data_IF_512286150748
#
_entry.id   IF_512286150748
#
_cell.length_a   1.000
_cell.length_b   1.000
_cell.length_c   1.000
_cell.angle_alpha   90.00
_cell.angle_beta   90.00
_cell.angle_gamma   90.00
#
_symmetry.space_group_name_H-M   'P 1'
#
loop_
_entity.id
_entity.type
_entity.pdbx_description
1 polymer ?
#
# COMPACT_ATOMS: atom_id res chain seq x y z
N UNK A 1 10.38 24.49 -20.01
CA UNK A 1 9.35 24.64 -19.07
C UNK A 1 9.84 23.23 -18.31
N UNK A 2 10.20 23.70 -16.87
CA UNK A 2 10.43 22.55 -16.00
C UNK A 2 9.25 22.57 -15.46
N UNK A 3 8.06 21.06 -16.02
CA UNK A 3 7.83 20.59 -15.52
C UNK A 3 8.04 19.77 -14.40
N UNK A 4 7.43 19.93 -12.96
CA UNK A 4 7.88 19.13 -11.76
C UNK A 4 7.24 17.86 -11.85
N UNK A 5 8.46 16.97 -11.94
CA UNK A 5 7.65 15.22 -12.09
C UNK A 5 8.24 14.78 -10.59
N UNK A 6 7.20 14.37 -10.28
CA UNK A 6 7.64 13.05 -9.47
C UNK A 6 7.56 11.79 -9.34
N UNK A 7 8.05 10.80 -8.67
CA UNK A 7 8.67 9.76 -8.03
C UNK A 7 7.89 9.04 -7.38
N UNK A 8 7.27 7.74 -7.43
CA UNK A 8 6.24 7.34 -6.86
C UNK A 8 6.91 5.73 -6.42
N UNK A 9 6.51 4.92 -5.42
CA UNK A 9 6.66 3.60 -5.14
C UNK A 9 5.52 3.16 -4.68
N UNK A 10 4.72 1.78 -5.17
CA UNK A 10 3.80 1.14 -4.63
C UNK A 10 4.33 -0.57 -4.55
N UNK A 11 4.60 -0.66 -3.33
CA UNK A 11 5.06 -1.22 -2.72
C UNK A 11 3.80 -3.11 -2.40
N UNK A 12 3.90 -3.68 -3.29
CA UNK A 12 2.82 -4.87 -3.37
C UNK A 12 3.62 -5.84 -2.56
N UNK A 13 3.32 -7.26 -2.35
CA UNK A 13 3.64 -8.35 -1.15
C UNK A 13 4.28 -8.96 -2.49
N UNK A 14 3.94 -9.30 -3.88
CA UNK A 14 4.73 -9.83 -5.00
C UNK A 14 5.55 -9.01 -6.14
N UNK A 15 4.64 -7.92 -6.38
CA UNK A 15 5.32 -7.17 -7.26
C UNK A 15 5.01 -5.57 -6.27
N UNK A 16 6.50 -4.35 -6.96
CA UNK A 16 6.54 -3.37 -6.42
C UNK A 16 5.87 -2.46 -8.21
N UNK A 17 5.41 -1.77 -7.95
CA UNK A 17 5.33 -0.58 -9.39
C UNK A 17 5.81 0.79 -8.92
N UNK A 18 6.70 1.25 -9.74
CA UNK A 18 7.24 2.13 -9.57
C UNK A 18 7.15 3.02 -10.97
N UNK A 19 6.93 4.66 -10.48
CA UNK A 19 6.26 5.21 -11.65
C UNK A 19 6.67 6.68 -11.58
N UNK A 20 7.13 7.38 -12.51
CA UNK A 20 7.19 8.81 -13.01
C UNK A 20 5.55 9.58 -13.57
N UNK A 21 5.10 11.04 -12.34
CA UNK A 21 3.84 11.42 -12.66
C UNK A 21 4.25 12.85 -12.47
N UNK A 22 3.57 13.16 -13.37
CA UNK A 22 3.48 14.81 -14.07
C UNK A 22 2.70 15.87 -12.88
N UNK A 23 2.86 16.98 -12.96
CA UNK A 23 1.55 17.71 -11.96
C UNK A 23 0.18 17.76 -12.19
N UNK A 24 -0.12 17.04 -13.29
CA UNK A 24 -1.70 17.02 -13.24
C UNK A 24 -2.03 15.66 -13.11
N UNK A 25 -0.76 14.92 -12.36
CA UNK A 25 -0.80 13.35 -11.87
C UNK A 25 -1.09 12.52 -12.72
N UNK A 26 -1.07 12.77 -14.22
CA UNK A 26 -0.86 11.60 -15.18
C UNK A 26 0.70 10.67 -14.76
N UNK A 27 0.47 9.58 -14.55
CA UNK A 27 1.73 8.51 -15.24
C UNK A 27 2.11 8.72 -16.76
N UNK A 28 3.63 9.35 -16.96
CA UNK A 28 4.29 9.28 -17.92
C UNK A 28 5.17 7.86 -18.23
N UNK A 29 5.99 7.19 -17.26
CA UNK A 29 6.11 5.85 -17.05
C UNK A 29 5.89 4.92 -15.90
N UNK A 30 6.00 3.65 -15.97
CA UNK A 30 6.13 3.32 -15.06
C UNK A 30 5.96 1.27 -15.48
N UNK A 31 7.00 1.04 -14.35
CA UNK A 31 7.23 -0.39 -14.54
C UNK A 31 7.08 -0.83 -13.25
N UNK A 32 6.73 -3.06 -13.36
CA UNK A 32 6.95 -3.07 -12.52
C UNK A 32 7.62 -4.58 -11.85
N UNK A 33 8.31 -4.44 -10.92
CA UNK A 33 9.55 -5.19 -10.85
C UNK A 33 8.93 -6.87 -9.78
N UNK A 34 9.94 -7.56 -9.57
CA UNK A 34 8.85 -8.53 -8.33
C UNK A 34 9.29 -8.07 -6.64
N UNK A 35 8.82 -8.21 -5.91
CA UNK A 35 9.30 -8.24 -4.63
C UNK A 35 9.84 -9.05 -3.98
N UNK A 36 11.06 -9.26 -3.81
CA UNK A 36 12.03 -10.44 -3.02
C UNK A 36 11.79 -10.54 -1.52
N UNK A 37 11.30 -11.97 -1.54
CA UNK A 37 11.44 -11.94 0.20
C UNK A 37 11.87 -11.21 0.88
N UNK A 38 13.22 -11.85 0.63
CA UNK A 38 14.59 -10.83 1.04
C UNK A 38 14.93 -8.98 0.93
N UNK A 39 14.50 -8.56 2.02
CA UNK A 39 14.67 -7.22 2.33
C UNK A 39 15.73 -6.79 1.51
N UNK A 40 16.86 -6.73 1.47
CA UNK A 40 18.10 -6.31 0.71
C UNK A 40 17.40 -6.52 -0.84
N UNK A 41 17.30 -7.54 -0.99
CA UNK A 41 17.37 -7.91 -2.41
C UNK A 41 16.00 -7.08 -2.80
N UNK A 42 14.77 -7.14 -2.56
CA UNK A 42 13.72 -5.80 -2.69
C UNK A 42 14.24 -4.72 -2.44
N UNK A 43 15.37 -4.00 -1.69
CA UNK A 43 15.60 -2.52 -1.59
C UNK A 43 16.95 -2.32 -2.98
N UNK A 44 16.92 -3.31 -3.58
CA UNK A 44 17.99 -3.16 -4.48
C UNK A 44 17.05 -2.93 -5.51
N UNK A 45 15.84 -3.88 -5.56
CA UNK A 45 15.31 -4.17 -6.97
C UNK A 45 14.40 -2.99 -6.88
N UNK A 46 13.40 -2.43 -6.08
CA UNK A 46 13.01 -1.07 -6.08
C UNK A 46 14.08 0.06 -6.96
N UNK A 47 15.42 -0.29 -5.91
CA UNK A 47 16.23 1.41 -6.32
C UNK A 47 16.63 1.21 -7.77
N UNK A 48 17.03 0.02 -8.08
CA UNK A 48 17.17 -0.21 -10.12
C UNK A 48 15.82 0.49 -10.65
N UNK A 49 14.31 -0.35 -10.09
CA UNK A 49 13.40 0.33 -10.60
C UNK A 49 12.94 1.67 -11.31
N UNK A 50 13.58 2.74 -9.62
CA UNK A 50 13.44 4.08 -9.57
C UNK A 50 14.55 4.31 -10.43
N UNK A 51 15.50 4.06 -10.63
CA UNK A 51 16.51 4.44 -12.14
C UNK A 51 16.23 4.47 -13.52
N UNK A 52 15.62 3.28 -13.75
CA UNK A 52 14.80 3.04 -14.96
C UNK A 52 13.86 3.67 -15.29
N UNK A 53 12.93 4.41 -14.44
CA UNK A 53 11.59 4.54 -14.67
C UNK A 53 12.37 6.20 -14.86
N UNK A 54 13.19 6.53 -14.10
CA UNK A 54 13.55 8.65 -14.50
C UNK A 54 14.77 8.50 -15.61
N UNK A 55 15.27 7.50 -16.00
CA UNK A 55 15.86 7.91 -17.23
C UNK A 55 15.09 7.67 -18.65
N UNK A 56 13.94 6.63 -18.36
CA UNK A 56 12.56 6.88 -19.31
C UNK A 56 12.34 8.29 -19.93
N UNK A 57 11.94 8.57 -18.29
CA UNK A 57 11.58 9.90 -18.26
C UNK A 57 12.53 10.82 -19.06
N UNK A 58 13.80 10.84 -19.22
CA UNK A 58 14.91 11.88 -19.88
C UNK A 58 15.38 12.16 -18.19
N UNK A 59 15.16 11.87 -17.13
CA UNK A 59 15.70 12.74 -15.82
C UNK A 59 16.99 11.37 -15.13
N UNK A 60 17.25 12.15 -14.28
CA UNK A 60 18.45 11.15 -12.94
C UNK A 60 17.57 11.14 -11.80
N UNK A 61 17.85 10.06 -10.99
CA UNK A 61 16.88 10.27 -9.45
C UNK A 61 17.19 11.54 -9.07
N UNK A 62 18.69 12.63 -9.27
CA UNK A 62 18.71 13.94 -8.73
C UNK A 62 17.85 14.77 -8.92
N UNK A 63 17.54 14.97 -10.14
CA UNK A 63 16.09 15.74 -10.76
C UNK A 63 14.75 16.09 -9.93
N UNK A 64 14.67 14.41 -8.89
CA UNK A 64 13.55 14.43 -8.58
C UNK A 64 13.53 15.26 -6.36
N UNK A 65 12.87 15.76 -6.04
CA UNK A 65 13.44 16.19 -4.64
C UNK A 65 13.43 15.19 -3.35
N UNK A 66 12.39 13.80 -3.86
CA UNK A 66 12.28 12.95 -3.23
C UNK A 66 11.36 11.72 -3.79
N UNK A 67 11.77 10.57 -3.32
CA UNK A 67 11.14 9.37 -3.91
C UNK A 67 9.64 9.39 -2.22
N UNK A 68 8.39 8.76 -2.98
CA UNK A 68 7.24 8.88 -2.31
C UNK A 68 7.06 7.35 -2.31
N UNK A 69 7.08 6.67 -1.20
CA UNK A 69 6.85 4.78 -1.11
C UNK A 69 5.14 4.66 -0.37
N UNK A 70 4.10 4.32 -0.90
CA UNK A 70 3.00 3.65 0.13
C UNK A 70 3.57 1.96 0.05
N UNK A 71 3.37 1.13 1.08
CA UNK A 71 4.15 0.09 1.78
C UNK A 71 2.56 -0.43 2.49
N UNK A 72 3.23 -2.01 2.52
CA UNK A 72 1.46 -2.67 2.78
C UNK A 72 1.99 -2.70 4.52
N UNK A 73 2.19 -1.77 5.28
CA UNK A 73 2.62 -2.06 6.71
C UNK A 73 2.31 -0.47 7.20
N UNK A 74 2.01 -0.81 8.77
CA UNK A 74 2.31 0.52 9.89
C UNK A 74 3.12 1.30 9.49
N UNK A 75 4.03 2.60 9.36
CA UNK A 75 4.94 3.57 9.22
C UNK A 75 5.16 3.72 10.94
N UNK A 76 6.09 3.28 12.04
CA UNK A 76 6.69 3.82 13.12
C UNK A 76 6.49 5.38 12.96
N UNK A 77 6.30 6.16 13.63
CA UNK A 77 6.13 7.75 13.25
C UNK A 77 7.22 8.10 14.22
N UNK A 78 7.80 7.22 15.10
CA UNK A 78 8.89 7.83 15.98
C UNK A 78 10.29 7.18 15.30
N UNK A 79 10.84 6.11 14.47
CA UNK A 79 11.40 5.61 13.45
C UNK A 79 11.58 5.23 12.35
N UNK A 80 10.42 6.19 11.88
CA UNK A 80 10.45 5.71 10.42
C UNK A 80 10.19 4.03 9.66
N UNK A 81 10.23 3.38 10.41
CA UNK A 81 10.47 1.95 10.31
C UNK A 81 9.28 1.08 9.67
N UNK A 82 8.98 0.25 8.53
CA UNK A 82 7.82 -0.36 8.66
C UNK A 82 7.68 -1.50 9.90
N UNK A 83 6.47 -1.61 10.60
CA UNK A 83 6.27 -2.18 11.74
C UNK A 83 6.30 -3.90 11.54
N UNK A 84 5.88 -3.73 10.26
CA UNK A 84 5.17 -5.69 9.84
C UNK A 84 4.57 -5.48 8.61
N UNK A 85 5.33 -5.84 7.59
CA UNK A 85 4.32 -6.51 6.13
C UNK A 85 4.35 -8.07 5.80
N UNK A 86 2.92 -8.01 6.27
CA UNK A 86 2.21 -9.19 6.40
C UNK A 86 2.38 -10.41 5.51
N UNK A 87 2.78 -9.89 3.90
CA UNK A 87 3.00 -10.39 2.80
C UNK A 87 4.26 -10.90 2.44
N UNK A 88 5.49 -10.17 3.18
CA UNK A 88 6.74 -10.39 3.21
C UNK A 88 7.41 -10.91 4.58
N UNK A 89 6.79 -10.88 5.04
CA UNK A 89 7.06 -11.02 6.53
C UNK A 89 8.43 -10.41 7.08
N UNK A 90 8.58 -9.06 6.81
CA UNK A 90 9.65 -8.33 7.11
C UNK A 90 9.28 -7.45 8.34
N UNK A 91 9.65 -7.68 9.26
CA UNK A 91 9.03 -6.85 11.25
C UNK A 91 10.38 -6.16 11.10
N UNK A 92 9.92 -4.38 11.83
CA UNK A 92 10.83 -3.82 12.25
C UNK A 92 12.03 -2.90 10.83
N UNK A 93 11.15 -2.72 9.61
CA UNK A 93 12.36 -2.97 8.73
C UNK A 93 13.00 -1.57 8.19
N UNK A 94 14.22 -1.13 8.20
CA UNK A 94 14.55 -0.35 7.47
C UNK A 94 14.37 0.14 6.08
N UNK A 95 12.93 0.48 5.13
CA UNK A 95 13.15 0.59 4.06
C UNK A 95 13.01 1.79 3.57
N UNK A 96 13.00 3.29 4.46
CA UNK A 96 13.42 4.00 4.23
C UNK A 96 14.67 4.51 3.73
N UNK A 97 15.74 4.24 4.81
CA UNK A 97 17.00 4.03 5.13
C UNK A 97 17.71 3.67 3.75
N UNK A 98 16.76 2.13 3.66
CA UNK A 98 17.67 1.29 2.30
C UNK A 98 17.33 1.85 0.99
N UNK A 99 16.35 2.48 1.02
CA UNK A 99 16.38 3.01 -0.22
C UNK A 99 16.83 4.78 -0.16
N UNK A 100 16.91 5.19 0.68
CA UNK A 100 17.28 6.41 1.00
C UNK A 100 19.15 6.36 0.28
N UNK A 101 19.75 5.94 0.89
CA UNK A 101 21.45 5.40 0.92
C UNK A 101 21.45 4.78 -0.83
N UNK A 102 20.54 4.18 -1.21
CA UNK A 102 20.67 3.37 -2.87
C UNK A 102 20.40 4.34 -3.96
N UNK A 103 19.64 5.61 -3.57
CA UNK A 103 18.72 6.44 -4.30
C UNK A 103 19.35 7.69 -4.17
N UNK A 104 20.44 8.29 -3.08
CA UNK A 104 20.74 9.47 -2.80
C UNK A 104 20.05 10.77 -2.93
N UNK A 105 18.57 10.69 -2.63
CA UNK A 105 17.57 11.28 -1.75
C UNK A 105 16.57 11.22 -1.19
N UNK A 106 16.15 11.94 -0.30
CA UNK A 106 14.94 11.53 0.40
C UNK A 106 13.83 10.43 0.13
N UNK A 107 13.54 9.78 1.09
CA UNK A 107 12.31 8.84 0.52
C UNK A 107 11.29 8.82 1.47
N UNK A 108 10.16 8.89 1.25
CA UNK A 108 8.80 9.27 2.04
C UNK A 108 8.14 8.36 2.25
N UNK A 109 7.65 7.58 3.31
CA UNK A 109 6.97 6.31 3.00
C UNK A 109 5.48 6.43 3.85
N UNK A 110 4.54 5.89 3.55
CA UNK A 110 3.12 5.87 4.19
C UNK A 110 2.40 4.46 3.70
N UNK A 111 1.43 4.40 4.37
CA UNK A 111 0.83 3.18 4.16
C UNK A 111 -0.21 3.27 2.88
N UNK A 112 -0.33 1.89 1.81
CA UNK A 112 -0.83 2.13 0.66
C UNK A 112 -1.50 2.21 0.66
N UNK A 113 -2.89 2.14 1.84
CA UNK A 113 -4.42 2.49 1.73
C UNK A 113 -4.62 4.00 1.73
N UNK A 114 -3.38 4.84 2.89
CA UNK A 114 -3.10 6.08 2.77
C UNK A 114 -2.29 6.95 1.45
N UNK A 115 -2.02 5.98 0.95
CA UNK A 115 -1.28 6.74 -0.20
C UNK A 115 -2.29 6.53 -1.73
N UNK A 116 -3.24 5.67 -1.52
CA UNK A 116 -4.62 5.27 -2.36
C UNK A 116 -5.34 6.54 -2.48
N UNK A 117 -5.38 7.08 -0.91
CA UNK A 117 -6.54 7.93 -0.90
C UNK A 117 -6.32 9.45 -1.16
N UNK A 118 -4.65 9.82 -0.77
CA UNK A 118 -4.37 10.89 -1.49
C UNK A 118 -4.14 10.58 -3.02
N UNK A 119 -4.07 9.76 -3.42
CA UNK A 119 -4.15 9.55 -4.88
C UNK A 119 -5.53 9.82 -5.17
N UNK A 120 -6.56 9.43 -4.46
CA UNK A 120 -7.82 9.53 -5.33
C UNK A 120 -8.48 11.12 -4.61
N UNK A 121 -7.91 12.18 -3.49
CA UNK A 121 -7.75 13.41 -3.29
C UNK A 121 -7.37 14.21 -4.49
N UNK A 122 -6.23 13.84 -5.33
CA UNK A 122 -5.64 14.06 -5.92
C UNK A 122 -6.01 14.51 -7.58
N UNK A 123 -6.51 13.31 -8.07
CA UNK A 123 -6.83 12.80 -8.95
C UNK A 123 -8.07 12.11 -9.77
N UNK A 124 -8.55 11.76 -8.63
CA UNK A 124 -9.85 10.61 -8.62
C UNK A 124 -11.04 10.87 -7.55
N UNK A 125 -11.78 10.52 -7.02
CA UNK A 125 -12.87 10.27 -6.63
C UNK A 125 -13.72 11.10 -5.44
N UNK A 126 -12.17 11.39 -5.02
CA UNK A 126 -11.87 12.51 -3.63
C UNK A 126 -11.58 13.76 -3.71
N UNK A 127 -11.77 13.85 -5.36
CA UNK A 127 -11.18 15.30 -5.22
C UNK A 127 -11.99 16.60 -5.39
N UNK A 128 -11.58 17.63 -4.26
CA UNK A 128 -12.27 18.49 -3.98
C UNK A 128 -12.89 18.80 -2.27
N UNK A 129 -12.71 17.11 -1.91
CA UNK A 129 -13.77 16.36 -0.55
C UNK A 129 -12.56 17.22 0.36
N UNK A 130 -12.85 18.14 1.87
CA UNK A 130 -12.17 18.09 2.88
C UNK A 130 -12.83 17.07 3.60
N UNK A 131 -13.35 16.43 3.70
CA UNK A 131 -13.43 14.76 4.49
C UNK A 131 -13.69 13.74 3.58
N UNK A 132 -13.10 12.67 3.62
CA UNK A 132 -13.08 11.49 2.53
C UNK A 132 -12.51 10.02 3.79
N UNK A 133 -14.01 9.10 3.32
CA UNK A 133 -13.01 7.92 3.92
C UNK A 133 -12.65 6.84 2.56
N UNK A 134 -11.96 6.34 2.82
CA UNK A 134 -11.79 5.23 1.61
C UNK A 134 -11.10 3.98 2.38
N UNK A 135 -12.28 2.52 2.25
CA UNK A 135 -12.19 1.54 2.12
C UNK A 135 -11.66 0.98 1.28
N UNK A 136 -10.40 -0.07 0.71
CA UNK A 136 -9.83 -0.82 0.07
C UNK A 136 -10.58 -1.94 0.43
N UNK A 137 -10.84 -2.67 -0.78
CA UNK A 137 -11.25 -4.05 -0.77
C UNK A 137 -10.14 -4.87 -1.78
N UNK A 138 -9.49 -5.80 -1.49
CA UNK A 138 -8.56 -6.80 -2.07
C UNK A 138 -8.25 -7.88 -1.36
N UNK A 139 -7.10 -8.31 -1.21
CA UNK A 139 -6.23 -9.58 -0.80
C UNK A 139 -7.09 -8.60 0.99
N UNK A 140 -6.68 -8.25 1.37
CA UNK A 140 -7.31 -8.08 2.80
C UNK A 140 -8.29 -6.76 2.69
N UNK A 141 -8.23 -6.04 3.66
CA UNK A 141 -9.31 -4.34 4.21
C UNK A 141 -8.38 -3.44 4.66
N UNK A 142 -8.05 -2.63 3.66
CA UNK A 142 -7.69 -1.22 3.99
C UNK A 142 -8.44 -0.08 4.47
N UNK A 143 -8.20 0.85 4.47
CA UNK A 143 -9.00 2.47 4.65
C UNK A 143 -7.85 3.24 4.83
N UNK A 144 -8.07 4.42 4.75
CA UNK A 144 -7.64 5.65 5.13
C UNK A 144 -8.65 6.52 5.33
N UNK A 145 -8.51 8.23 6.14
CA UNK A 145 -9.50 8.88 6.39
C UNK A 145 -8.93 10.33 6.25
N UNK A 146 -9.36 11.13 5.54
CA UNK A 146 -8.78 12.52 5.15
C UNK A 146 -9.89 13.31 6.25
N UNK A 147 -9.89 14.36 6.73
CA UNK A 147 -10.19 15.40 7.78
C UNK A 147 -9.87 16.73 7.61
N UNK A 148 -10.48 17.46 7.25
CA UNK A 148 -10.20 18.86 7.27
C UNK A 148 -9.51 19.05 6.06
N UNK A 149 -8.91 18.40 5.14
CA UNK A 149 -8.27 18.34 3.84
C UNK A 149 -6.71 17.47 3.82
N UNK A 150 -6.33 17.22 5.47
CA UNK A 150 -5.51 16.65 5.75
C UNK A 150 -5.86 15.11 5.73
N UNK A 151 -4.42 14.41 5.47
CA UNK A 151 -4.82 12.75 6.32
C UNK A 151 -4.13 12.71 7.74
N UNK A 152 -5.55 12.09 8.07
CA UNK A 152 -5.59 11.49 9.56
C UNK A 152 -4.27 10.36 9.71
N UNK A 153 -3.26 10.31 10.51
CA UNK A 153 -2.28 9.23 10.83
C UNK A 153 -2.85 9.01 12.03
N UNK A 154 -3.56 9.30 12.52
CA UNK A 154 -3.25 9.03 13.98
C UNK A 154 -2.22 9.39 15.20
N UNK A 155 -2.39 9.07 16.57
CA UNK A 155 -1.34 8.95 17.50
C UNK A 155 0.21 8.17 17.04
N UNK A 156 -0.24 7.38 16.36
CA UNK A 156 1.35 6.17 16.48
C UNK A 156 0.85 5.62 15.19
N UNK A 157 0.83 6.28 13.55
CA UNK A 157 0.96 6.13 12.55
C UNK A 157 -0.35 4.89 12.14
N UNK A 158 -1.24 4.71 12.92
CA UNK A 158 -2.21 3.47 12.60
C UNK A 158 -3.51 4.51 12.74
N UNK A 159 -3.67 5.69 11.61
CA UNK A 159 -4.99 6.58 11.20
C UNK A 159 -6.22 5.65 11.44
N UNK A 160 -6.36 5.13 10.35
CA UNK A 160 -7.85 4.37 10.12
C UNK A 160 -7.50 2.76 9.52
N UNK A 161 -7.76 2.03 10.70
CA UNK A 161 -7.36 0.19 10.13
C UNK A 161 -8.77 -0.21 10.32
N UNK A 162 -9.76 0.26 9.29
CA UNK A 162 -11.19 -0.35 9.32
C UNK A 162 -11.27 -1.94 8.78
N UNK A 163 -10.29 -2.88 8.21
CA UNK A 163 -10.13 -3.84 8.14
C UNK A 163 -10.12 -4.39 9.61
N UNK A 164 -9.70 -3.80 10.25
CA UNK A 164 -9.37 -4.43 11.82
C UNK A 164 -10.64 -4.13 13.45
N UNK A 165 -11.42 -3.61 12.52
CA UNK A 165 -12.33 -3.34 13.45
C UNK A 165 -13.42 -4.83 13.87
N UNK A 166 -13.60 -4.65 15.16
CA UNK A 166 -14.48 -6.17 15.25
C UNK A 166 -15.89 -5.78 15.06
N UNK A 167 -16.43 -6.42 13.54
CA UNK A 167 -17.22 -6.66 12.93
C UNK A 167 -18.73 -7.97 14.17
N UNK A 168 -17.81 -9.21 14.65
CA UNK A 168 -18.73 -10.56 14.98
C UNK A 168 -17.95 -10.79 16.17
N UNK A 169 -18.05 -10.13 17.68
CA UNK A 169 -17.25 -10.95 18.86
C UNK A 169 -17.05 -12.62 19.02
N UNK A 170 -15.62 -13.06 18.62
CA UNK A 170 -15.58 -14.56 18.46
C UNK A 170 -15.38 -14.55 17.02
N UNK A 171 -15.28 -14.82 16.36
CA UNK A 171 -15.29 -14.72 14.86
C UNK A 171 -14.32 -15.53 14.01
N UNK A 172 -14.71 -15.10 12.78
CA UNK A 172 -13.23 -16.05 12.05
C UNK A 172 -11.96 -15.30 12.58
N UNK A 173 -10.96 -16.39 12.39
CA UNK A 173 -9.81 -15.44 12.73
C UNK A 173 -9.36 -14.71 11.95
N UNK A 174 -8.66 -13.57 12.09
CA UNK A 174 -7.48 -12.28 11.31
C UNK A 174 -6.48 -12.24 11.31
N UNK A 175 -5.70 -11.88 10.32
CA UNK A 175 -4.29 -11.89 9.96
C UNK A 175 -3.96 -11.48 11.10
N UNK A 176 -4.04 -10.21 11.89
CA UNK A 176 -3.64 -9.64 12.88
C UNK A 176 -3.86 -10.20 14.82
N UNK A 177 -3.99 -11.39 14.43
CA UNK A 177 -3.92 -11.99 15.68
C UNK A 177 -5.56 -12.09 16.51
N UNK A 178 -6.52 -11.26 16.13
CA UNK A 178 -7.84 -11.42 16.49
C UNK A 178 -8.69 -12.28 15.96
N UNK A 179 -9.76 -11.79 16.27
CA UNK A 179 -11.10 -12.80 15.85
C UNK A 179 -11.92 -11.72 15.51
N UNK A 180 -12.91 -11.73 14.74
CA UNK A 180 -13.91 -10.94 14.30
C UNK A 180 -14.19 -9.62 13.43
N UNK A 181 -12.80 -9.51 13.10
CA UNK A 181 -12.32 -8.64 12.75
C UNK A 181 -13.00 -8.34 10.84
N UNK A 182 -13.64 -6.91 10.28
CA UNK A 182 -14.11 -7.00 9.52
C UNK A 182 -13.33 -7.39 7.83
N UNK A 183 -11.91 -7.66 7.89
CA UNK A 183 -11.40 -8.37 6.95
C UNK A 183 -11.65 -9.49 7.12
N UNK A 184 -12.04 -10.26 7.48
CA UNK A 184 -12.20 -11.84 7.95
C UNK A 184 -13.69 -11.77 7.09
N UNK A 185 -14.05 -11.11 6.79
CA UNK A 185 -15.68 -11.71 5.97
C UNK A 185 -15.57 -10.69 4.72
N UNK A 186 -15.14 -8.99 4.90
CA UNK A 186 -14.68 -8.41 3.61
C UNK A 186 -13.87 -8.70 2.76
N UNK A 187 -12.71 -9.06 3.10
CA UNK A 187 -12.00 -9.49 2.09
C UNK A 187 -12.01 -9.97 1.29
N UNK A 188 -11.55 -10.37 -0.34
CA UNK A 188 -11.28 -11.24 -1.36
C UNK A 188 -11.07 -12.79 -0.41
N UNK A 189 -9.77 -12.49 0.07
CA UNK A 189 -9.27 -14.14 0.96
C UNK A 189 -10.45 -14.56 2.24
N UNK A 190 -11.07 -13.70 2.95
CA UNK A 190 -12.23 -13.96 3.68
C UNK A 190 -13.02 -14.43 2.91
N UNK A 191 -13.71 -13.87 1.61
CA UNK A 191 -14.59 -14.00 1.41
C UNK A 191 -14.76 -15.31 0.32
N UNK A 192 -13.72 -15.71 -0.24
CA UNK A 192 -12.93 -16.94 -0.37
C UNK A 192 -13.20 -18.13 0.44
N UNK A 193 -12.82 -17.85 1.49
CA UNK A 193 -12.66 -18.97 2.67
C UNK A 193 -13.86 -19.30 3.43
N UNK A 194 -14.82 -18.55 3.71
CA UNK A 194 -16.28 -18.57 3.66
C UNK A 194 -17.16 -19.81 2.59
N UNK A 195 -16.60 -18.98 1.04
CA UNK A 195 -17.48 -19.54 0.28
C UNK A 195 -17.61 -21.00 0.39
N UNK A 196 -15.86 -21.39 0.87
CA UNK A 196 -15.06 -22.85 0.67
C UNK A 196 -15.57 -23.76 1.59
N UNK A 197 -16.18 -23.03 3.15
CA UNK A 197 -16.93 -23.69 4.17
C UNK A 197 -17.89 -23.95 3.94
N UNK A 198 -19.03 -23.02 3.30
CA UNK A 198 -20.71 -23.12 3.29
C UNK A 198 -20.28 -24.00 1.59
N UNK A 199 -19.11 -24.30 0.89
CA UNK A 199 -19.43 -25.28 -0.29
C UNK A 199 -19.59 -26.91 0.19
N UNK A 200 -19.05 -26.71 1.65
CA UNK A 200 -19.13 -28.37 2.32
C UNK A 200 -19.94 -28.72 2.82
N UNK A 201 -21.09 -27.52 2.84
CA UNK A 201 -22.59 -28.05 3.58
C UNK A 201 -23.74 -27.99 2.15
N UNK A 202 -22.99 -27.22 1.03
CA UNK A 202 -24.25 -27.20 0.27
C UNK A 202 -23.82 -28.59 -1.08
N UNK A 203 -24.93 -29.58 -1.00
CA UNK A 203 -24.52 -30.80 -1.81
C UNK A 203 -24.83 -29.81 -3.51
N UNK A 204 -25.52 -28.98 -4.06
CA UNK A 204 -25.97 -28.52 -4.85
C UNK A 204 -25.52 -26.58 -5.06
N UNK A 205 -24.39 -26.42 -5.59
CA UNK A 205 -23.98 -24.92 -5.94
C UNK A 205 -23.25 -25.20 -7.10
N UNK A 206 -23.41 -23.98 -7.95
CA UNK A 206 -23.04 -23.26 -9.26
C UNK A 206 -21.50 -23.45 -9.13
N UNK A 207 -20.93 -23.06 -7.85
CA UNK A 207 -19.55 -23.25 -7.42
C UNK A 207 -18.40 -24.19 -7.72
N UNK A 208 -19.34 -25.82 -7.37
CA UNK A 208 -18.64 -26.89 -7.03
C UNK A 208 -18.08 -27.49 -8.88
N UNK A 209 -18.02 -26.44 -10.14
CA UNK A 209 -17.78 -26.90 -11.08
C UNK A 209 -16.58 -27.00 -11.03
N UNK A 210 -15.86 -28.32 -11.84
CA UNK A 210 -14.72 -29.16 -11.80
C UNK A 210 -13.42 -28.31 -12.22
#
# INVERSE_FOLDING_TARGET
MSHSLRLGIDLGGTTAKVGVVDERAQVLHAISVPTPMDFSQAADAMAAAVHEVAALSGCTVQDFPFVGAGVPSMINPRTGRMVFANNTGWHDAPMREALEQRLGIPVHLANDADCALLAEAQAGAAQGADHALMITLGTGVGSAIILNGHLFTGGDGMGMEAGHLPLVAGGYSCTCGARGCLEAYASATGLAALAREELQQVQHSALHAP
#
